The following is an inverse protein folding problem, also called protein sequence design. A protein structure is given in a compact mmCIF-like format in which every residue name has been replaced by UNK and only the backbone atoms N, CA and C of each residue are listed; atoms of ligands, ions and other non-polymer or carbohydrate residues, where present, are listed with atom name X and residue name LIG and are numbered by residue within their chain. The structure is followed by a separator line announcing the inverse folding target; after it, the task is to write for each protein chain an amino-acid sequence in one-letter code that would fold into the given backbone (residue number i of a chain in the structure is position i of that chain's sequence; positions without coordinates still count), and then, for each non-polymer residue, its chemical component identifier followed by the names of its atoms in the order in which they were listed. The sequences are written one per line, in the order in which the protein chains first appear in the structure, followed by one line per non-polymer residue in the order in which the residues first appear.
data_IF_098588006356
#
_entry.id   IF_098588006356
#
_cell.length_a   1.000
_cell.length_b   1.000
_cell.length_c   1.000
_cell.angle_alpha   90.00
_cell.angle_beta   90.00
_cell.angle_gamma   90.00
#
_symmetry.space_group_name_H-M   'P 1'
#
loop_
_entity.id
_entity.type
_entity.pdbx_description
1 polymer ?
#
# COMPACT_ATOMS: atom_id res chain seq x y z
N UNK A 1 -57.75 -67.01 -14.44
CA UNK A 1 -56.57 -66.60 -13.19
C UNK A 1 -56.89 -67.10 -11.98
N UNK A 2 -56.33 -67.96 -11.06
CA UNK A 2 -56.43 -67.96 -9.95
C UNK A 2 -56.70 -66.61 -8.98
N UNK A 3 -57.77 -67.08 -8.03
CA UNK A 3 -58.15 -65.50 -7.63
C UNK A 3 -56.88 -65.21 -6.39
N UNK A 4 -56.14 -65.53 -5.38
CA UNK A 4 -54.91 -65.18 -4.90
C UNK A 4 -54.13 -64.44 -6.18
N UNK A 5 -54.04 -64.82 -7.07
CA UNK A 5 -53.09 -64.23 -8.20
C UNK A 5 -53.67 -62.77 -8.07
N UNK A 6 -55.16 -62.91 -8.69
CA UNK A 6 -55.76 -61.64 -8.93
C UNK A 6 -56.17 -60.53 -7.69
N UNK A 7 -55.81 -60.75 -6.89
CA UNK A 7 -55.96 -59.64 -5.48
C UNK A 7 -54.56 -59.45 -5.26
N UNK A 8 -53.41 -60.38 -5.42
CA UNK A 8 -52.37 -59.85 -5.76
C UNK A 8 -51.78 -58.38 -6.16
N UNK A 9 -52.02 -59.08 -7.93
CA UNK A 9 -51.96 -57.97 -8.66
C UNK A 9 -52.87 -56.99 -8.79
N UNK A 10 -53.89 -56.69 -8.28
CA UNK A 10 -55.16 -55.55 -7.50
C UNK A 10 -53.91 -54.63 -6.61
N UNK A 11 -53.29 -55.47 -5.26
CA UNK A 11 -52.57 -54.65 -4.38
C UNK A 11 -51.38 -54.28 -4.96
N UNK A 12 -50.55 -54.50 -5.50
CA UNK A 12 -49.35 -54.57 -6.39
C UNK A 12 -50.20 -53.27 -7.45
N UNK A 13 -51.35 -52.85 -8.23
CA UNK A 13 -51.61 -52.10 -9.11
C UNK A 13 -51.73 -50.91 -8.37
N UNK A 14 -52.30 -50.60 -6.36
CA UNK A 14 -52.84 -49.95 -6.02
C UNK A 14 -51.30 -49.28 -4.81
N UNK A 15 -50.66 -50.37 -5.08
CA UNK A 15 -49.05 -49.97 -4.18
C UNK A 15 -48.57 -48.81 -5.12
N UNK A 16 -48.29 -48.93 -6.60
CA UNK A 16 -47.53 -48.49 -7.69
C UNK A 16 -48.27 -47.22 -7.95
N UNK A 17 -49.83 -47.20 -7.91
CA UNK A 17 -50.51 -45.72 -7.95
C UNK A 17 -50.06 -44.83 -6.94
N UNK A 18 -50.10 -45.57 -5.56
CA UNK A 18 -50.08 -44.47 -4.53
C UNK A 18 -48.58 -44.29 -4.17
N UNK A 19 -47.23 -44.95 -5.00
CA UNK A 19 -46.30 -44.42 -5.09
C UNK A 19 -46.00 -43.44 -6.05
N UNK A 20 -46.38 -43.08 -7.05
CA UNK A 20 -46.87 -42.60 -8.32
C UNK A 20 -47.00 -41.18 -7.75
N UNK A 21 -48.45 -41.16 -7.24
CA UNK A 21 -49.12 -40.12 -6.55
C UNK A 21 -47.93 -39.28 -5.32
N UNK A 22 -47.16 -39.95 -4.60
CA UNK A 22 -46.24 -39.79 -3.96
C UNK A 22 -45.17 -39.17 -4.51
N UNK A 23 -44.62 -39.65 -5.43
CA UNK A 23 -43.48 -39.22 -6.88
C UNK A 23 -44.11 -37.66 -6.84
N UNK A 24 -45.25 -37.68 -8.00
CA UNK A 24 -45.53 -36.63 -8.38
C UNK A 24 -45.76 -35.21 -7.30
N UNK A 25 -46.19 -35.72 -5.98
CA UNK A 25 -45.91 -34.45 -4.99
C UNK A 25 -45.14 -34.09 -4.75
N UNK A 26 -43.73 -35.08 -4.37
CA UNK A 26 -42.49 -34.74 -4.14
C UNK A 26 -42.03 -33.70 -5.07
N UNK A 27 -41.87 -34.23 -6.56
CA UNK A 27 -41.27 -33.84 -7.67
C UNK A 27 -42.00 -32.37 -7.62
N UNK A 28 -43.47 -31.88 -7.86
CA UNK A 28 -44.04 -30.78 -7.22
C UNK A 28 -43.27 -29.92 -6.65
N UNK A 29 -43.30 -29.85 -4.85
CA UNK A 29 -42.61 -29.96 -4.24
C UNK A 29 -41.09 -29.38 -4.22
N UNK A 30 -40.02 -30.34 -5.28
CA UNK A 30 -38.72 -30.22 -5.55
C UNK A 30 -38.73 -28.90 -6.55
N UNK A 31 -39.59 -28.86 -7.74
CA UNK A 31 -39.92 -27.60 -8.64
C UNK A 31 -40.29 -25.99 -7.87
N UNK A 32 -41.22 -26.34 -7.26
CA UNK A 32 -41.17 -25.06 -6.54
C UNK A 32 -40.33 -24.31 -5.90
N UNK A 33 -39.63 -25.27 -4.74
CA UNK A 33 -38.11 -24.85 -4.52
C UNK A 33 -37.25 -24.38 -5.26
N UNK A 34 -37.03 -25.09 -6.19
CA UNK A 34 -36.29 -24.52 -7.08
C UNK A 34 -36.42 -23.18 -7.98
N UNK A 35 -37.97 -23.27 -8.33
CA UNK A 35 -37.87 -22.18 -8.41
C UNK A 35 -37.56 -20.52 -7.63
N UNK A 36 -37.83 -20.85 -6.29
CA UNK A 36 -38.21 -19.65 -5.16
C UNK A 36 -36.67 -19.72 -5.45
N UNK A 37 -35.43 -20.96 -5.13
CA UNK A 37 -34.08 -20.67 -4.90
C UNK A 37 -33.76 -19.63 -6.35
N UNK A 38 -33.53 -20.80 -7.20
CA UNK A 38 -33.64 -19.17 -8.97
C UNK A 38 -34.05 -17.65 -8.55
N UNK A 39 -35.18 -17.31 -8.03
CA UNK A 39 -35.40 -16.10 -7.69
C UNK A 39 -34.45 -15.50 -6.48
N UNK A 40 -34.35 -16.31 -5.63
CA UNK A 40 -33.80 -15.42 -4.36
C UNK A 40 -32.00 -15.11 -4.97
N UNK A 41 -31.56 -16.20 -5.79
CA UNK A 41 -30.10 -16.38 -5.98
C UNK A 41 -30.22 -15.29 -7.20
N UNK A 42 -31.10 -14.95 -8.07
CA UNK A 42 -31.23 -13.45 -9.00
C UNK A 42 -31.15 -12.21 -7.98
N UNK A 43 -31.93 -12.35 -6.64
CA UNK A 43 -32.30 -10.95 -6.14
C UNK A 43 -30.44 -10.62 -5.30
N UNK A 44 -30.17 -11.55 -4.76
CA UNK A 44 -29.02 -11.74 -4.14
C UNK A 44 -28.01 -11.33 -4.92
N UNK A 45 -28.03 -11.87 -6.18
CA UNK A 45 -27.16 -11.21 -7.72
C UNK A 45 -26.98 -10.18 -8.02
N UNK A 46 -28.28 -9.17 -7.90
CA UNK A 46 -28.95 -7.52 -8.27
C UNK A 46 -28.19 -6.96 -6.85
N UNK A 47 -28.31 -7.50 -5.68
CA UNK A 47 -28.45 -6.99 -4.56
C UNK A 47 -26.72 -6.50 -4.32
N UNK A 48 -26.11 -7.93 -4.21
CA UNK A 48 -24.41 -8.29 -4.21
C UNK A 48 -23.83 -6.49 -5.41
N UNK A 49 -24.55 -6.55 -7.38
CA UNK A 49 -24.00 -5.80 -7.72
C UNK A 49 -24.07 -4.60 -7.21
N UNK A 50 -25.49 -3.73 -6.91
CA UNK A 50 -25.45 -2.24 -6.10
C UNK A 50 -24.67 -2.29 -5.29
N UNK A 51 -24.58 -3.45 -4.08
CA UNK A 51 -23.04 -2.65 -3.07
C UNK A 51 -22.02 -2.95 -3.68
N UNK A 52 -21.29 -3.42 -4.67
CA UNK A 52 -20.26 -3.22 -5.59
C UNK A 52 -20.25 -1.64 -5.85
N UNK A 53 -21.45 -1.52 -6.39
CA UNK A 53 -21.39 -0.11 -7.14
C UNK A 53 -21.30 0.71 -6.38
N UNK A 54 -21.85 0.83 -4.82
CA UNK A 54 -21.81 1.37 -3.94
C UNK A 54 -20.71 1.44 -3.17
N UNK A 55 -19.58 0.25 -2.91
CA UNK A 55 -18.35 0.32 -2.18
C UNK A 55 -17.40 1.45 -3.21
N UNK A 56 -17.50 1.24 -4.75
CA UNK A 56 -16.86 2.02 -5.32
C UNK A 56 -16.68 3.28 -5.51
N UNK A 57 -18.22 3.85 -5.41
CA UNK A 57 -18.46 5.40 -4.59
C UNK A 57 -18.29 5.43 -3.14
N UNK A 58 -18.35 5.13 -2.53
CA UNK A 58 -17.74 5.65 -1.05
C UNK A 58 -16.51 5.89 -1.18
N UNK A 59 -15.52 4.48 -2.02
CA UNK A 59 -13.92 4.76 -1.90
C UNK A 59 -13.74 6.00 -2.55
N UNK A 60 -14.52 6.28 -3.45
CA UNK A 60 -13.97 7.41 -4.37
C UNK A 60 -14.43 9.03 -3.13
N UNK A 61 -15.83 8.60 -2.68
CA UNK A 61 -15.90 9.94 -1.90
C UNK A 61 -14.61 9.80 -0.47
N UNK A 62 -14.07 8.66 -0.13
CA UNK A 62 -13.07 8.46 1.06
C UNK A 62 -12.18 9.98 0.29
N UNK A 63 -11.46 8.96 -0.86
CA UNK A 63 -10.51 9.76 -1.37
C UNK A 63 -10.44 11.71 -1.83
N UNK A 64 -11.70 11.90 -1.89
CA UNK A 64 -11.38 12.86 -2.04
C UNK A 64 -11.96 14.12 -0.54
N UNK A 65 -12.84 13.28 0.53
CA UNK A 65 -12.44 13.90 1.77
C UNK A 65 -11.08 13.54 2.56
N UNK A 66 -10.45 12.68 1.90
CA UNK A 66 -9.08 12.64 2.38
C UNK A 66 -7.98 13.67 1.96
N UNK A 67 -8.27 14.44 0.76
CA UNK A 67 -7.78 14.99 0.20
C UNK A 67 -8.03 16.82 0.22
N UNK A 68 -8.95 16.49 0.57
CA UNK A 68 -9.74 17.94 1.20
C UNK A 68 -9.19 18.33 2.69
N UNK A 69 -8.94 17.17 3.32
CA UNK A 69 -8.87 16.92 5.17
C UNK A 69 -7.45 17.22 5.20
N UNK A 70 -6.73 16.67 4.17
CA UNK A 70 -5.14 17.05 3.93
C UNK A 70 -4.97 18.73 3.88
N UNK A 71 -5.15 18.94 2.57
CA UNK A 71 -5.54 20.31 2.28
C UNK A 71 -6.16 21.22 3.77
N UNK A 72 -7.02 21.05 4.07
CA UNK A 72 -7.50 22.11 5.51
C UNK A 72 -6.31 22.12 6.28
N UNK A 73 -5.40 20.81 6.68
CA UNK A 73 -4.64 20.78 7.64
C UNK A 73 -3.59 21.24 7.46
N UNK A 74 -2.80 21.70 6.02
CA UNK A 74 -2.08 22.28 5.70
C UNK A 74 -2.52 23.83 5.39
N UNK A 75 -3.41 24.46 5.24
CA UNK A 75 -3.65 25.75 5.27
C UNK A 75 -4.08 26.39 6.80
N UNK A 76 -4.63 25.25 7.65
CA UNK A 76 -4.53 25.80 9.62
C UNK A 76 -3.06 25.66 9.99
N UNK A 77 -1.99 24.94 9.17
CA UNK A 77 -0.69 25.13 9.56
C UNK A 77 0.09 26.27 9.39
N UNK A 78 0.02 26.66 8.08
CA UNK A 78 0.31 27.83 7.37
C UNK A 78 -0.43 29.02 7.94
N UNK A 79 -1.61 29.12 8.02
CA UNK A 79 -1.96 30.35 8.85
C UNK A 79 -2.07 30.32 10.40
N UNK A 80 -1.82 29.41 11.02
CA UNK A 80 -1.31 29.89 12.39
C UNK A 80 -0.12 29.95 12.55
N UNK A 81 1.18 29.42 11.29
CA UNK A 81 2.45 30.25 11.16
C UNK A 81 2.38 31.70 10.94
N UNK A 82 1.89 31.84 10.32
CA UNK A 82 1.36 33.57 9.38
C UNK A 82 0.71 34.29 10.89
N UNK A 83 -0.07 34.05 11.63
CA UNK A 83 -0.91 34.72 12.87
C UNK A 83 0.13 34.75 14.29
N UNK A 84 1.29 33.73 14.11
CA UNK A 84 2.50 34.02 14.90
C UNK A 84 3.21 35.53 14.67
N UNK A 85 3.42 35.75 13.45
CA UNK A 85 4.21 37.13 12.95
C UNK A 85 3.62 38.07 13.31
N UNK A 86 4.44 39.33 13.56
CA UNK A 86 4.09 40.65 14.06
C UNK A 86 3.39 41.50 13.38
N UNK A 87 2.95 41.55 11.92
CA UNK A 87 2.41 41.87 10.66
C UNK A 87 2.18 41.30 9.96
N UNK A 88 0.87 40.64 10.31
CA UNK A 88 0.66 39.03 9.59
C UNK A 88 -0.27 39.51 8.01
N UNK A 89 0.48 39.33 6.73
CA UNK A 89 0.12 39.55 5.81
C UNK A 89 -0.92 38.00 5.40
N UNK A 90 -2.09 37.98 5.30
CA UNK A 90 -2.92 36.88 4.58
C UNK A 90 -2.73 36.52 3.53
N UNK A 91 -2.54 37.27 2.27
CA UNK A 91 -1.97 37.16 1.18
C UNK A 91 -0.79 36.47 0.77
N UNK A 92 -0.45 35.21 0.99
CA UNK A 92 0.74 34.67 0.61
C UNK A 92 0.46 34.27 -0.51
N UNK A 93 2.18 33.84 -1.40
CA UNK A 93 2.41 33.28 -2.38
C UNK A 93 2.30 31.80 -2.34
N UNK A 94 2.09 30.59 -3.45
CA UNK A 94 2.63 29.39 -3.22
C UNK A 94 3.84 29.32 -3.03
N UNK A 95 4.86 29.87 -3.29
CA UNK A 95 6.21 29.39 -2.94
C UNK A 95 6.25 29.84 -1.08
N UNK A 96 5.37 30.53 -0.48
CA UNK A 96 5.54 31.25 0.80
C UNK A 96 4.86 29.69 1.62
N UNK A 97 4.15 29.27 1.11
CA UNK A 97 2.39 28.32 1.48
C UNK A 97 3.82 26.92 1.82
N UNK A 98 4.26 26.63 0.53
CA UNK A 98 5.44 25.67 0.65
C UNK A 98 6.72 25.98 1.68
N UNK A 99 6.94 27.09 1.54
CA UNK A 99 7.86 27.40 2.47
C UNK A 99 7.53 26.98 3.91
N UNK A 100 6.67 27.70 4.17
CA UNK A 100 6.01 27.34 5.75
C UNK A 100 5.52 25.96 5.91
N UNK A 101 5.57 25.36 5.03
CA UNK A 101 4.63 23.74 5.20
C UNK A 101 6.26 23.03 5.22
N UNK A 102 6.87 23.23 5.35
CA UNK A 102 8.70 22.65 5.14
C UNK A 102 8.74 23.02 6.22
N UNK A 103 9.01 24.48 6.91
CA UNK A 103 9.58 25.29 8.39
C UNK A 103 8.49 24.13 9.28
N UNK A 104 7.43 24.06 9.00
CA UNK A 104 6.37 23.46 10.45
C UNK A 104 6.68 22.05 10.46
N UNK A 105 7.21 20.95 9.35
CA UNK A 105 8.07 20.05 9.70
C UNK A 105 8.81 19.90 10.25
N UNK A 106 10.40 20.89 10.15
CA UNK A 106 11.54 20.85 10.80
C UNK A 106 11.51 21.09 12.04
N UNK A 107 10.83 21.80 12.51
CA UNK A 107 10.56 23.01 13.58
C UNK A 107 9.79 21.95 14.49
N UNK A 108 8.67 20.42 13.78
CA UNK A 108 8.43 19.63 14.92
C UNK A 108 9.18 18.33 14.46
N UNK A 109 10.56 18.48 14.28
CA UNK A 109 11.76 17.48 14.03
C UNK A 109 11.10 16.45 12.96
N UNK A 110 10.41 16.80 12.20
CA UNK A 110 10.44 16.17 10.72
C UNK A 110 11.29 16.17 9.91
N UNK A 111 11.96 15.46 9.94
CA UNK A 111 13.16 15.55 8.33
C UNK A 111 12.64 14.97 7.95
N UNK A 112 13.33 15.17 5.91
CA UNK A 112 13.18 14.59 5.09
C UNK A 112 13.24 12.83 5.22
N UNK A 113 12.59 12.03 4.16
CA UNK A 113 12.81 10.68 3.97
C UNK A 113 14.24 10.20 3.29
N UNK A 114 14.71 10.69 3.00
CA UNK A 114 15.38 11.02 1.57
C UNK A 114 16.10 12.00 1.43
N UNK A 115 17.48 12.07 0.24
CA UNK A 115 17.88 12.69 -0.28
C UNK A 115 17.23 13.81 -1.18
N UNK A 116 16.75 13.35 -2.10
CA UNK A 116 16.32 13.95 -3.40
C UNK A 116 14.91 14.90 -2.05
N UNK A 117 13.95 14.41 -1.28
CA UNK A 117 13.05 15.30 -0.40
C UNK A 117 13.87 16.34 0.17
N UNK A 118 15.30 15.90 1.03
CA UNK A 118 15.78 16.77 1.61
C UNK A 118 16.39 18.04 0.51
N UNK A 119 17.20 18.00 -0.72
CA UNK A 119 17.27 18.88 -1.71
C UNK A 119 16.20 19.63 -1.91
N UNK A 120 14.46 19.38 -2.38
CA UNK A 120 13.48 19.90 -2.86
C UNK A 120 13.53 20.69 -1.38
N UNK A 121 13.31 20.39 -0.67
CA UNK A 121 13.03 21.20 0.88
C UNK A 121 14.44 22.20 0.97
N UNK A 122 15.37 21.73 0.86
CA UNK A 122 16.58 23.12 0.78
C UNK A 122 16.49 24.46 -0.68
N UNK A 123 15.64 23.75 -1.30
CA UNK A 123 15.60 24.78 -2.67
C UNK A 123 14.26 25.46 -2.58
N UNK A 124 13.17 24.92 -2.05
CA UNK A 124 12.38 25.57 -1.45
C UNK A 124 12.51 26.75 -0.18
N UNK A 125 13.46 26.30 0.63
CA UNK A 125 13.44 27.43 1.90
C UNK A 125 15.00 28.67 1.23
N UNK A 126 15.58 28.23 0.40
CA UNK A 126 16.49 29.30 -0.03
C UNK A 126 15.63 30.55 -1.17
N UNK A 127 14.60 29.29 -2.05
CA UNK A 127 14.15 30.30 -3.24
C UNK A 127 13.08 31.97 -1.75
N UNK A 128 13.07 31.30 -0.93
CA UNK A 128 11.77 31.87 0.45
C UNK A 128 12.74 32.84 0.63
N UNK A 129 14.28 32.47 0.78
CA UNK A 129 15.10 33.30 1.57
C UNK A 129 15.52 34.60 0.38
N UNK A 130 15.10 33.97 -0.73
CA UNK A 130 15.60 35.44 -2.03
C UNK A 130 14.30 36.04 -2.04
N UNK A 131 13.25 35.46 -1.94
CA UNK A 131 12.34 36.47 -1.91
C UNK A 131 11.75 37.07 -0.94
N UNK A 132 12.34 36.95 0.37
CA UNK A 132 12.03 37.37 1.67
C UNK A 132 10.47 37.28 1.90
N UNK A 133 9.96 36.62 1.58
CA UNK A 133 8.45 36.00 1.89
C UNK A 133 8.30 35.23 3.69
N UNK A 134 9.43 35.29 3.90
CA UNK A 134 9.36 34.50 5.17
C UNK A 134 10.69 35.02 6.13
N UNK A 135 10.05 35.64 7.29
CA UNK A 135 11.38 35.94 8.04
C UNK A 135 12.54 34.95 8.26
N UNK A 136 13.63 36.06 7.86
CA UNK A 136 14.79 35.12 8.18
C UNK A 136 15.90 34.28 9.09
N UNK A 137 15.37 34.78 9.93
CA UNK A 137 16.01 34.33 11.33
C UNK A 137 15.21 32.85 11.46
N UNK A 138 14.26 32.22 10.89
CA UNK A 138 13.31 31.02 10.91
C UNK A 138 13.95 30.41 10.08
N UNK A 139 13.80 30.34 8.55
CA UNK A 139 14.37 30.09 7.41
C UNK A 139 16.16 29.48 7.72
N UNK A 140 16.74 31.08 8.59
CA UNK A 140 18.50 30.15 8.22
C UNK A 140 18.76 28.54 9.18
N UNK A 141 17.63 29.06 10.50
CA UNK A 141 17.90 27.81 11.18
C UNK A 141 17.25 26.32 10.54
N UNK A 142 16.52 27.00 9.51
CA UNK A 142 15.91 25.70 9.30
C UNK A 142 16.50 24.91 8.20
N UNK A 143 17.22 25.88 7.15
CA UNK A 143 18.24 25.72 6.27
C UNK A 143 19.40 24.39 7.02
N UNK A 144 19.94 25.83 8.11
CA UNK A 144 20.42 24.97 8.75
C UNK A 144 20.65 23.59 8.67
N UNK A 145 19.30 22.82 9.67
CA UNK A 145 18.82 21.63 10.13
C UNK A 145 18.82 21.20 9.02
N UNK A 146 18.30 21.48 7.19
CA UNK A 146 18.70 20.08 6.18
C UNK A 146 19.99 20.22 5.58
N UNK A 147 20.87 21.82 5.48
CA UNK A 147 21.92 20.79 5.32
C UNK A 147 22.51 19.90 6.14
N UNK A 148 23.15 19.71 7.28
CA UNK A 148 23.16 18.90 8.32
C UNK A 148 22.49 17.41 7.70
N UNK A 149 21.23 17.41 7.96
CA UNK A 149 20.53 16.25 7.40
C UNK A 149 21.34 15.64 6.16
N UNK A 150 21.48 16.56 4.96
CA UNK A 150 21.93 15.77 3.99
C UNK A 150 23.25 15.50 3.97
N UNK A 151 24.48 16.17 4.82
CA UNK A 151 25.40 15.84 5.19
C UNK A 151 25.85 14.67 5.82
N UNK A 152 24.87 14.53 6.58
CA UNK A 152 24.67 12.76 7.30
C UNK A 152 24.42 12.02 6.34
N UNK A 153 23.49 12.34 5.29
CA UNK A 153 23.23 11.54 4.21
C UNK A 153 24.40 11.21 3.45
N UNK A 154 25.08 11.79 3.03
CA UNK A 154 25.89 12.19 2.01
C UNK A 154 26.92 11.23 2.95
N UNK A 155 27.56 10.94 4.28
CA UNK A 155 28.46 10.30 4.96
C UNK A 155 28.37 8.87 4.74
N UNK A 156 26.97 8.78 5.04
CA UNK A 156 26.77 7.32 5.50
C UNK A 156 26.47 6.83 3.94
N UNK A 157 25.82 7.46 2.99
CA UNK A 157 26.17 6.91 1.59
C UNK A 157 27.99 6.08 1.10
N UNK A 158 29.00 7.32 1.59
CA UNK A 158 30.48 6.77 1.56
C UNK A 158 30.75 5.98 2.36
N UNK A 159 29.98 5.67 3.80
CA UNK A 159 30.94 4.08 4.33
C UNK A 159 29.73 3.28 3.89
N UNK A 160 28.83 3.08 3.37
CA UNK A 160 28.02 1.93 3.28
C UNK A 160 28.53 1.26 1.84
N UNK A 161 29.52 2.61 0.95
CA UNK A 161 29.72 2.22 -0.21
C UNK A 161 31.38 1.54 0.03
N UNK A 162 31.86 2.51 0.93
CA UNK A 162 33.47 1.57 1.37
C UNK A 162 32.98 0.45 1.84
N UNK A 163 31.91 0.26 2.76
CA UNK A 163 32.35 -0.80 3.03
C UNK A 163 31.90 -2.29 2.50
N UNK A 164 31.18 -1.89 1.15
CA UNK A 164 30.98 -2.72 -0.21
C UNK A 164 31.78 -3.33 -0.78
N UNK A 165 32.39 -2.02 -1.39
CA UNK A 165 33.73 -2.05 -2.01
C UNK A 165 34.79 -3.20 -1.21
N UNK A 166 34.81 -2.38 0.11
CA UNK A 166 36.33 -3.41 1.02
C UNK A 166 35.48 -5.30 0.90
N UNK A 167 34.14 -5.43 1.08
CA UNK A 167 33.75 -6.71 1.28
C UNK A 167 34.44 -7.22 -0.36
N UNK A 168 34.17 -6.69 -1.78
CA UNK A 168 34.20 -7.21 -2.71
C UNK A 168 35.72 -7.56 -2.60
N UNK A 169 36.39 -6.33 -1.94
CA UNK A 169 38.03 -6.46 -2.68
C UNK A 169 38.32 -7.60 -1.06
N UNK A 170 38.09 -8.16 -0.32
CA UNK A 170 38.04 -8.77 0.54
C UNK A 170 37.68 -10.58 0.22
N UNK A 171 36.83 -10.62 -0.52
CA UNK A 171 36.14 -12.02 -1.19
C UNK A 171 37.03 -12.07 -2.65
N UNK A 172 37.78 -10.98 -3.19
CA UNK A 172 38.89 -11.28 -4.10
C UNK A 172 40.14 -12.00 -3.47
N UNK A 173 40.27 -10.93 -2.48
CA UNK A 173 41.56 -11.55 -1.78
C UNK A 173 41.67 -13.16 -1.52
N UNK A 174 40.82 -13.40 -0.77
CA UNK A 174 40.33 -14.88 -0.72
C UNK A 174 40.24 -15.66 -1.51
N UNK A 175 39.33 -15.47 -2.42
CA UNK A 175 39.56 -15.82 -3.96
C UNK A 175 41.12 -16.68 -4.59
N UNK A 176 41.43 -15.49 -4.38
CA UNK A 176 42.65 -15.73 -4.96
C UNK A 176 43.58 -16.33 -4.21
N UNK A 177 43.70 -15.96 -2.78
CA UNK A 177 44.62 -17.37 -1.59
C UNK A 177 44.24 -18.69 -2.00
N UNK A 178 42.81 -18.95 -2.17
CA UNK A 178 42.23 -20.08 -2.45
C UNK A 178 42.71 -20.72 -3.74
N UNK A 179 43.01 -20.01 -4.55
CA UNK A 179 43.02 -19.88 -5.62
C UNK A 179 44.77 -20.84 -6.11
N UNK A 180 45.68 -20.26 -5.14
CA UNK A 180 47.42 -20.34 -4.60
C UNK A 180 47.45 -21.71 -3.81
N UNK A 181 46.81 -21.85 -2.85
CA UNK A 181 46.69 -22.80 -1.90
C UNK A 181 46.38 -24.00 -2.61
N UNK A 182 44.97 -24.39 -3.50
CA UNK A 182 44.87 -24.84 -5.18
C UNK A 182 46.17 -25.34 -5.96
N UNK A 183 47.10 -24.55 -6.32
CA UNK A 183 47.61 -24.24 -7.62
C UNK A 183 49.17 -25.21 -6.56
N UNK A 184 49.68 -24.88 -5.37
CA UNK A 184 50.66 -25.64 -4.43
C UNK A 184 50.57 -26.93 -3.91
N UNK A 185 49.15 -27.57 -3.90
CA UNK A 185 49.01 -28.69 -4.01
C UNK A 185 48.67 -29.88 -4.99
N UNK A 186 48.77 -28.98 -5.95
CA UNK A 186 48.61 -29.82 -7.34
C UNK A 186 50.64 -29.98 -7.87
N UNK A 187 51.41 -29.06 -7.20
CA UNK A 187 52.62 -29.42 -7.50
C UNK A 187 53.35 -30.51 -6.67
N UNK A 188 52.89 -30.84 -5.06
CA UNK A 188 53.57 -31.18 -4.19
C UNK A 188 52.90 -33.07 -4.22
N UNK A 189 51.93 -33.13 -5.08
CA UNK A 189 51.70 -34.34 -5.97
C UNK A 189 51.79 -35.10 -7.20
N UNK A 190 52.98 -34.21 -7.73
CA UNK A 190 53.57 -34.61 -9.01
C UNK A 190 55.20 -35.34 -8.91
N UNK A 191 55.68 -34.57 -7.78
CA UNK A 191 57.02 -35.63 -7.57
C UNK A 191 56.98 -37.38 -6.64
N UNK A 192 55.93 -38.10 -7.07
CA UNK A 192 56.17 -38.94 -6.62
C UNK A 192 55.98 -40.53 -8.15
N UNK A 193 57.00 -40.63 -8.45
CA UNK A 193 57.31 -41.72 -9.01
C UNK A 193 58.97 -41.86 -9.06
#
# INVERSE_FOLDING_TARGET
MPAERYEKMKELSNSSIRIQQRFDKYKSKAVEEIKNLKVNVKNFEEDNEHLRYRNIDFGREITLLQKERDRQTENAIVYKSILEEKEPDLQISTLEFQGRLVLHNLENDRMPKNKEEGENWLEILEENKEEKTIPQNRLEKAIGKIKLFLEKFIKRAKEADFSMDWLVEKNKELSQQRQQQKKTKSRSSGMEL
#
